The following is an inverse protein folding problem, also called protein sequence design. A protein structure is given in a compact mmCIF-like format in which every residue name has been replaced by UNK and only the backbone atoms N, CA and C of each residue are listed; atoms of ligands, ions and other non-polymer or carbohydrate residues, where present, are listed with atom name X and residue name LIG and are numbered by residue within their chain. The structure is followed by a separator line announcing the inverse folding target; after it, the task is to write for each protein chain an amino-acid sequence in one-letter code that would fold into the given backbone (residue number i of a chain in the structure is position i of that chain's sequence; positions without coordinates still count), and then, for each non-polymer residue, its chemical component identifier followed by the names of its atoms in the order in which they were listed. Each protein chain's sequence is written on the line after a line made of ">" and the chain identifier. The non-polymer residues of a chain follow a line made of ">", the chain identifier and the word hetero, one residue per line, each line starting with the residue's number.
data_IF_475350431837
#
_entry.id   IF_475350431837
#
_cell.length_a   1.000
_cell.length_b   1.000
_cell.length_c   1.000
_cell.angle_alpha   90.00
_cell.angle_beta   90.00
_cell.angle_gamma   90.00
#
_symmetry.space_group_name_H-M   'P 1'
#
loop_
_entity.id
_entity.type
_entity.pdbx_description
1 polymer ?
#
# COMPACT_ATOMS: atom_id res chain seq x y z
N UNK A 1 -23.18 -0.57 -31.15
CA UNK A 1 -23.66 -0.24 -29.60
C UNK A 1 -23.70 -1.16 -28.66
N UNK A 2 -23.30 -0.64 -27.59
CA UNK A 2 -23.03 -1.48 -25.98
C UNK A 2 -21.75 -1.23 -25.81
N UNK A 3 -21.13 0.34 -25.43
CA UNK A 3 -20.83 0.88 -23.99
C UNK A 3 -20.60 0.42 -22.87
N UNK A 4 -18.97 0.56 -22.72
CA UNK A 4 -18.36 -0.02 -21.56
C UNK A 4 -18.40 -0.24 -20.21
N UNK A 5 -18.33 -0.94 -20.46
CA UNK A 5 -18.09 -1.57 -19.11
C UNK A 5 -16.10 -1.41 -18.90
N UNK A 6 -15.95 -1.03 -17.71
CA UNK A 6 -15.49 -1.73 -16.79
C UNK A 6 -15.08 -0.01 -16.00
N UNK A 7 -15.71 0.74 -15.76
CA UNK A 7 -15.55 1.96 -15.03
C UNK A 7 -15.97 1.63 -13.47
N UNK A 8 -15.47 0.26 -12.54
CA UNK A 8 -15.52 -0.06 -11.68
C UNK A 8 -14.96 -0.36 -10.61
N UNK A 9 -13.71 -0.49 -11.48
CA UNK A 9 -12.07 -1.27 -10.44
C UNK A 9 -11.63 0.22 -9.97
N UNK A 10 -11.56 1.55 -10.24
CA UNK A 10 -10.55 2.53 -10.18
C UNK A 10 -10.89 3.21 -8.73
N UNK A 11 -11.60 2.82 -7.87
CA UNK A 11 -12.23 3.77 -6.89
C UNK A 11 -11.39 3.73 -5.39
N UNK A 12 -10.49 2.50 -4.99
CA UNK A 12 -10.08 2.29 -3.82
C UNK A 12 -8.73 2.09 -3.56
N UNK A 13 -7.37 2.67 -4.33
CA UNK A 13 -6.24 2.28 -4.49
C UNK A 13 -5.88 3.68 -3.67
N UNK A 14 -5.35 3.39 -2.19
CA UNK A 14 -4.74 4.06 -1.40
C UNK A 14 -3.26 4.09 -1.41
N UNK A 15 -2.83 4.86 -1.84
CA UNK A 15 -1.26 5.22 -1.92
C UNK A 15 -0.75 6.07 -0.97
N UNK A 16 -0.04 5.93 -0.22
CA UNK A 16 0.62 6.01 1.02
C UNK A 16 2.04 5.94 0.30
N UNK A 17 2.21 7.54 0.59
CA UNK A 17 4.27 7.95 0.16
C UNK A 17 4.65 7.82 1.52
N UNK A 18 5.54 7.25 1.50
CA UNK A 18 6.93 6.44 2.37
C UNK A 18 8.12 7.25 1.82
N UNK A 19 8.87 7.88 2.95
CA UNK A 19 10.24 8.74 2.66
C UNK A 19 11.70 7.46 2.60
N UNK A 20 12.73 7.86 2.48
CA UNK A 20 13.68 7.16 2.80
C UNK A 20 13.93 6.78 3.86
N UNK A 21 13.63 8.21 4.83
CA UNK A 21 14.13 8.34 6.55
C UNK A 21 13.33 6.94 7.27
N UNK A 22 12.08 6.41 6.59
CA UNK A 22 11.39 5.66 6.65
C UNK A 22 11.51 4.33 6.82
N UNK A 23 12.66 3.69 5.98
CA UNK A 23 13.21 2.48 5.83
C UNK A 23 13.71 2.41 6.76
N UNK A 24 13.95 0.83 7.38
CA UNK A 24 12.74 -0.22 6.87
C UNK A 24 11.37 0.19 6.99
N UNK A 25 10.36 0.37 6.07
CA UNK A 25 9.27 0.48 6.29
C UNK A 25 8.42 -0.89 6.84
N UNK A 26 7.23 -0.74 7.56
CA UNK A 26 6.70 -1.44 8.05
C UNK A 26 5.45 -1.49 8.11
N UNK A 27 4.56 -2.56 7.30
CA UNK A 27 2.90 -2.23 7.80
C UNK A 27 2.32 -3.12 8.85
N UNK A 28 1.41 -2.91 9.19
CA UNK A 28 1.07 -1.58 9.54
C UNK A 28 1.77 -0.27 10.15
N UNK A 29 1.60 0.95 9.64
CA UNK A 29 2.62 2.34 10.44
C UNK A 29 2.09 2.56 11.95
N UNK A 30 3.38 2.68 12.52
CA UNK A 30 3.64 3.04 14.13
C UNK A 30 2.03 3.42 14.58
N UNK A 31 1.48 4.72 13.96
CA UNK A 31 0.30 5.28 14.72
C UNK A 31 -0.96 4.66 14.12
N UNK A 32 -1.21 3.26 13.65
CA UNK A 32 -2.19 2.52 13.14
C UNK A 32 -2.50 1.43 14.41
N UNK A 33 -3.75 1.40 15.00
CA UNK A 33 -3.96 0.65 15.78
C UNK A 33 -4.59 -1.08 15.59
N UNK A 34 -3.16 -1.93 16.16
CA UNK A 34 -2.78 -3.13 15.60
C UNK A 34 -3.76 -4.34 15.97
N UNK A 35 -4.68 -3.61 17.09
CA UNK A 35 -5.47 -4.48 17.46
C UNK A 35 -6.92 -5.72 17.00
N UNK A 36 -6.85 -5.68 15.75
CA UNK A 36 -7.65 -6.52 14.84
C UNK A 36 -7.07 -6.81 13.27
N UNK A 37 -5.36 -6.60 12.97
CA UNK A 37 -4.89 -6.57 11.59
C UNK A 37 -4.04 -7.25 11.46
N UNK A 38 -3.35 -7.98 10.59
CA UNK A 38 -2.19 -8.49 10.10
C UNK A 38 -0.57 -8.39 10.72
N UNK A 39 -0.11 -9.19 11.39
CA UNK A 39 1.40 -9.15 11.80
C UNK A 39 1.95 -8.43 11.13
N UNK A 40 3.08 -7.44 11.70
CA UNK A 40 3.95 -6.52 11.45
C UNK A 40 4.78 -7.12 10.37
N UNK A 41 4.25 -6.79 8.71
CA UNK A 41 5.12 -7.21 7.73
C UNK A 41 6.41 -6.05 7.12
N UNK A 42 7.54 -6.15 7.13
CA UNK A 42 8.55 -5.40 6.48
C UNK A 42 8.16 -5.35 5.00
N UNK A 43 8.19 -3.86 4.77
CA UNK A 43 7.62 -3.91 3.01
C UNK A 43 8.91 -3.74 2.46
N UNK A 44 9.64 -4.43 0.97
CA UNK A 44 10.26 -4.31 0.05
C UNK A 44 9.98 -3.45 -1.17
N UNK A 45 10.31 -2.55 -1.22
CA UNK A 45 10.59 -0.80 -2.24
C UNK A 45 11.07 -1.98 -3.49
N UNK A 46 10.52 -2.02 -4.68
CA UNK A 46 10.89 -2.13 -5.88
C UNK A 46 11.85 -1.19 -6.37
N UNK A 47 12.86 -1.04 -7.37
CA UNK A 47 13.44 0.01 -8.14
C UNK A 47 12.90 0.66 -8.21
N UNK A 48 11.80 1.09 -8.71
CA UNK A 48 10.67 1.93 -9.13
C UNK A 48 10.16 2.93 -7.22
N UNK A 49 10.44 2.25 -6.79
CA UNK A 49 10.28 2.64 -5.22
C UNK A 49 8.27 2.41 -4.47
N UNK A 50 8.36 1.50 -5.06
CA UNK A 50 6.38 0.40 -5.53
C UNK A 50 6.56 -0.17 -4.49
N UNK A 51 6.17 -0.34 -3.49
CA UNK A 51 6.13 -1.77 -2.52
C UNK A 51 4.08 -2.03 -2.41
N UNK A 52 3.90 -2.84 -2.80
CA UNK A 52 2.50 -3.07 -2.26
C UNK A 52 2.17 -4.71 -0.87
N UNK A 53 1.43 -4.04 0.06
CA UNK A 53 1.24 -5.33 1.17
C UNK A 53 0.33 -6.27 0.72
N UNK A 54 1.08 -7.48 0.76
CA UNK A 54 0.36 -8.96 0.67
C UNK A 54 -0.79 -9.13 1.44
N UNK A 55 -1.00 -8.47 2.81
CA UNK A 55 -2.30 -8.48 3.31
C UNK A 55 -3.21 -7.79 3.45
N UNK A 56 -2.69 -6.37 3.73
CA UNK A 56 -3.53 -5.49 3.51
C UNK A 56 -3.84 -4.38 2.21
N UNK A 57 -3.33 -5.23 0.65
CA UNK A 57 -3.42 -4.65 -0.18
C UNK A 57 -2.77 -3.03 -0.78
N UNK A 58 -3.00 -2.31 0.56
CA UNK A 58 -2.28 -1.10 0.63
C UNK A 58 -1.24 -1.03 -0.77
N UNK A 59 -1.14 0.04 -1.15
CA UNK A 59 -0.19 0.61 -2.28
C UNK A 59 1.29 1.44 -1.51
N UNK A 60 2.10 1.38 -1.30
CA UNK A 60 3.20 2.50 -1.19
C UNK A 60 4.23 2.76 -2.09
N UNK A 61 3.98 4.14 -1.67
CA UNK A 61 5.31 4.82 -3.25
C UNK A 61 6.14 5.45 -2.34
N UNK A 62 7.66 5.20 -2.64
CA UNK A 62 9.53 6.41 -2.03
C UNK A 62 9.21 7.64 -2.96
N UNK A 63 8.99 8.61 -2.10
CA UNK A 63 8.99 9.92 -2.49
C UNK A 63 10.54 9.86 -2.63
#
# INVERSE_FOLDING_TARGET
>A
MSATVDDFQKKHVSFSIVEAKDLPFHCPPKETSKWSMHPKVFLKFDSTGKATCPYCGASYELA
#
